data_IF_354026040061
#
_entry.id   IF_354026040061
#
_cell.length_a   1.000
_cell.length_b   1.000
_cell.length_c   1.000
_cell.angle_alpha   90.00
_cell.angle_beta   90.00
_cell.angle_gamma   90.00
#
_symmetry.space_group_name_H-M   'P 1'
#
loop_
_entity.id
_entity.type
_entity.pdbx_description
1 polymer ?
#
# COMPACT_ATOMS: atom_id res chain seq x y z
N UNK A 1 -13.59 -16.07 16.06
CA UNK A 1 -14.43 -14.04 15.72
C UNK A 1 -15.56 -13.63 15.35
N UNK A 2 -15.81 -12.68 16.04
CA UNK A 2 -17.48 -11.64 16.04
C UNK A 2 -16.86 -10.62 16.13
N UNK A 3 -17.44 -10.26 14.00
CA UNK A 3 -17.50 -8.58 13.72
C UNK A 3 -18.67 -7.98 13.77
N UNK A 4 -18.81 -6.97 14.01
CA UNK A 4 -20.54 -6.30 14.24
C UNK A 4 -19.90 -4.54 14.14
N UNK A 5 -20.72 -3.88 12.98
CA UNK A 5 -20.08 -2.39 13.05
C UNK A 5 -21.93 -2.02 13.64
N UNK A 6 -21.21 -1.18 14.02
CA UNK A 6 -22.73 0.35 14.91
C UNK A 6 -22.29 1.28 14.00
N UNK A 7 -23.19 2.53 13.82
CA UNK A 7 -23.27 3.60 13.26
C UNK A 7 -24.04 4.61 14.32
N UNK A 8 -23.21 5.82 14.23
CA UNK A 8 -23.58 7.25 15.22
C UNK A 8 -22.58 8.53 14.34
N UNK A 9 -23.75 8.92 13.76
CA UNK A 9 -23.65 10.76 13.15
C UNK A 9 -22.73 10.75 12.33
N UNK A 10 -22.41 9.15 11.38
CA UNK A 10 -21.48 9.13 10.15
C UNK A 10 -20.10 8.52 11.04
N UNK A 11 -20.02 8.16 12.24
CA UNK A 11 -19.02 6.99 12.45
C UNK A 11 -19.27 6.10 12.70
N UNK A 12 -18.79 4.99 12.34
CA UNK A 12 -18.51 3.37 12.04
C UNK A 12 -17.80 3.16 12.99
N UNK A 13 -18.20 2.48 14.31
CA UNK A 13 -17.59 1.67 15.04
C UNK A 13 -17.64 0.09 15.07
N UNK A 14 -16.46 -0.58 14.47
CA UNK A 14 -16.26 -1.96 14.27
C UNK A 14 -15.97 -2.13 15.36
N UNK A 15 -16.68 -2.97 16.26
CA UNK A 15 -16.82 -4.31 17.81
C UNK A 15 -16.28 -5.20 17.07
N UNK A 16 -15.08 -6.10 17.88
CA UNK A 16 -14.93 -7.29 17.69
C UNK A 16 -14.99 -8.35 19.01
N UNK A 17 -15.17 -9.28 18.51
CA UNK A 17 -14.93 -10.16 20.20
C UNK A 17 -14.56 -11.71 19.29
N UNK A 18 -13.18 -12.34 20.44
CA UNK A 18 -12.65 -13.76 20.11
C UNK A 18 -13.84 -14.83 20.48
N UNK A 19 -14.03 -15.88 19.84
CA UNK A 19 -14.56 -16.84 20.27
C UNK A 19 -13.33 -17.71 20.81
N UNK A 20 -13.58 -18.79 21.52
CA UNK A 20 -12.75 -19.37 22.36
C UNK A 20 -11.61 -20.16 21.60
N UNK A 21 -11.18 -20.51 20.67
CA UNK A 21 -10.26 -20.45 19.73
C UNK A 21 -9.60 -19.70 19.72
N UNK A 22 -9.40 -18.17 19.20
CA UNK A 22 -9.34 -17.54 18.73
C UNK A 22 -8.06 -16.46 19.75
N UNK A 23 -6.92 -16.11 19.63
CA UNK A 23 -5.99 -15.59 20.64
C UNK A 23 -5.67 -13.61 19.93
N UNK A 24 -5.02 -13.04 21.02
CA UNK A 24 -4.67 -12.01 20.62
C UNK A 24 -3.41 -12.03 19.95
N UNK A 25 -2.39 -13.35 19.92
CA UNK A 25 -1.32 -12.89 18.99
C UNK A 25 -1.90 -13.48 17.99
N UNK A 26 -1.57 -13.03 16.69
CA UNK A 26 -2.06 -13.37 15.63
C UNK A 26 -0.74 -13.51 14.61
N UNK A 27 -1.48 -13.49 13.21
CA UNK A 27 0.06 -13.73 12.45
C UNK A 27 -0.85 -13.04 11.01
N UNK A 28 -0.18 -11.66 10.38
CA UNK A 28 -0.52 -10.81 9.10
C UNK A 28 -0.18 -11.59 8.09
N UNK A 29 -0.24 -11.59 6.91
CA UNK A 29 -0.10 -12.41 5.81
C UNK A 29 1.29 -13.01 5.35
N UNK A 30 2.12 -11.65 5.53
CA UNK A 30 3.48 -11.89 5.12
C UNK A 30 4.23 -12.49 6.21
N UNK A 31 3.32 -13.37 7.44
CA UNK A 31 3.73 -13.95 8.64
C UNK A 31 4.62 -13.51 9.74
N UNK A 32 4.37 -12.08 9.92
CA UNK A 32 4.63 -11.51 11.22
C UNK A 32 3.59 -11.86 12.03
N UNK A 33 4.04 -12.02 13.49
CA UNK A 33 3.39 -12.12 14.31
C UNK A 33 2.90 -10.80 14.98
N UNK A 34 1.72 -10.81 15.05
CA UNK A 34 0.98 -9.46 16.25
C UNK A 34 0.10 -10.06 17.28
N UNK A 35 0.44 -8.83 17.76
CA UNK A 35 -0.47 -8.82 19.28
C UNK A 35 -1.63 -7.68 19.17
N UNK A 36 -2.78 -8.30 19.39
CA UNK A 36 -4.05 -7.19 19.38
C UNK A 36 -3.62 -6.20 20.65
N UNK A 37 -4.13 -4.83 20.31
CA UNK A 37 -3.99 -3.96 21.62
C UNK A 37 -5.62 -3.65 22.03
N UNK A 38 -6.42 -3.44 21.23
CA UNK A 38 -8.06 -3.25 21.59
C UNK A 38 -8.97 -4.32 20.66
N UNK A 39 -9.83 -4.31 20.48
CA UNK A 39 -10.87 -5.27 20.43
C UNK A 39 -12.10 -4.23 19.40
N UNK A 40 -11.50 -2.99 19.61
CA UNK A 40 -12.38 -1.78 18.45
C UNK A 40 -11.42 -0.93 17.62
N UNK A 41 -12.69 -0.07 16.71
CA UNK A 41 -11.68 0.85 16.10
C UNK A 41 -12.88 1.82 15.52
N UNK A 42 -12.72 2.88 15.19
CA UNK A 42 -13.62 3.48 14.59
C UNK A 42 -13.21 4.37 13.04
N UNK A 43 -14.03 4.57 12.23
CA UNK A 43 -13.89 5.35 10.86
C UNK A 43 -14.98 6.03 10.86
N UNK A 44 -14.40 7.59 10.89
CA UNK A 44 -15.45 8.17 10.50
C UNK A 44 -15.49 8.74 8.75
N UNK A 45 -16.42 8.84 8.40
CA UNK A 45 -16.57 8.90 7.23
C UNK A 45 -16.91 10.53 6.54
N UNK A 46 -16.65 11.12 5.70
CA UNK A 46 -16.98 12.79 5.60
C UNK A 46 -18.37 12.67 5.69
N UNK A 47 -19.55 11.95 5.87
CA UNK A 47 -21.18 12.04 5.30
C UNK A 47 -21.36 11.12 6.36
N UNK A 48 -22.88 10.82 6.79
CA UNK A 48 -23.65 9.73 7.22
C UNK A 48 -23.73 8.98 5.79
N UNK A 49 -23.98 7.47 5.79
CA UNK A 49 -24.07 6.74 4.72
C UNK A 49 -25.37 6.01 5.42
N UNK A 50 -26.47 5.94 4.18
CA UNK A 50 -27.86 5.36 5.15
C UNK A 50 -27.50 3.74 5.00
N UNK A 51 -27.11 3.43 4.20
CA UNK A 51 -26.77 1.79 3.93
C UNK A 51 -25.47 1.42 3.19
N UNK A 52 -24.42 0.71 3.65
CA UNK A 52 -23.28 -0.17 3.14
C UNK A 52 -23.82 -1.42 2.76
N UNK A 53 -23.45 -1.73 1.67
CA UNK A 53 -23.30 -3.21 1.17
C UNK A 53 -22.77 -4.03 1.81
N UNK A 54 -23.46 -5.47 2.66
CA UNK A 54 -22.65 -6.23 3.97
C UNK A 54 -21.69 -6.38 3.20
N UNK A 55 -21.14 -6.83 1.51
CA UNK A 55 -19.85 -7.73 1.50
C UNK A 55 -18.74 -6.34 1.75
N UNK A 56 -19.07 -5.01 1.42
CA UNK A 56 -18.19 -3.87 1.62
C UNK A 56 -17.96 -3.85 3.25
N UNK A 57 -18.91 -3.79 4.34
CA UNK A 57 -18.97 -3.91 5.57
C UNK A 57 -18.32 -5.27 6.27
N UNK A 58 -18.35 -6.30 5.89
CA UNK A 58 -17.34 -7.71 6.21
C UNK A 58 -16.49 -7.75 5.94
N UNK A 59 -15.66 -7.10 3.99
CA UNK A 59 -14.55 -7.00 3.93
C UNK A 59 -13.31 -6.17 4.67
N UNK A 60 -13.95 -4.61 5.04
CA UNK A 60 -13.95 -3.73 5.62
C UNK A 60 -13.53 -4.23 7.27
N UNK A 61 -14.23 -5.26 7.72
CA UNK A 61 -13.97 -5.97 9.05
C UNK A 61 -12.91 -6.55 8.65
N UNK A 62 -12.99 -7.65 7.54
CA UNK A 62 -12.15 -8.71 7.42
C UNK A 62 -10.54 -8.02 7.48
N UNK A 63 -9.99 -6.86 6.68
CA UNK A 63 -9.13 -6.28 6.55
C UNK A 63 -8.64 -5.79 7.91
N UNK A 64 -9.18 -5.67 9.11
CA UNK A 64 -8.45 -5.61 10.27
C UNK A 64 -8.88 -6.67 11.13
N UNK A 65 -9.37 -7.52 11.01
CA UNK A 65 -9.36 -8.76 12.23
C UNK A 65 -8.79 -10.08 11.52
N UNK A 66 -8.32 -10.28 10.50
CA UNK A 66 -8.12 -11.36 9.92
C UNK A 66 -6.99 -12.28 10.28
N UNK A 67 -6.05 -11.20 11.09
CA UNK A 67 -4.62 -11.63 11.75
C UNK A 67 -5.30 -12.58 13.11
N UNK A 68 -6.18 -12.32 13.38
CA UNK A 68 -6.51 -13.15 14.81
C UNK A 68 -7.87 -13.75 14.30
N UNK A 69 -8.10 -14.36 13.51
CA UNK A 69 -9.21 -15.19 13.18
C UNK A 69 -8.54 -16.57 12.70
N UNK A 70 -8.91 -17.35 13.86
CA UNK A 70 -8.40 -18.82 13.42
C UNK A 70 -9.60 -19.89 12.95
N UNK A 71 -10.83 -19.66 12.94
CA UNK A 71 -11.55 -21.14 12.45
C UNK A 71 -12.87 -20.14 11.99
N UNK A 72 -13.07 -19.28 12.43
CA UNK A 72 -14.73 -19.07 11.65
C UNK A 72 -14.92 -17.12 12.13
N UNK A 73 -15.49 -16.73 11.22
CA UNK A 73 -15.91 -15.61 10.78
C UNK A 73 -17.11 -15.04 11.33
N UNK A 74 -18.03 -14.43 12.11
CA UNK A 74 -19.42 -14.22 11.64
C UNK A 74 -19.87 -12.72 11.74
N UNK A 75 -19.96 -12.31 10.82
CA UNK A 75 -20.24 -11.09 10.27
C UNK A 75 -21.96 -10.86 11.12
N UNK A 76 -21.98 -9.51 11.34
CA UNK A 76 -23.61 -9.08 11.88
C UNK A 76 -24.22 -8.67 10.79
N UNK A 77 -24.43 -9.04 9.71
CA UNK A 77 -25.02 -8.75 8.29
C UNK A 77 -24.58 -10.53 7.61
N UNK A 78 -25.78 -11.11 6.73
CA UNK A 78 -25.44 -11.72 5.65
C UNK A 78 -24.11 -11.46 4.44
N UNK A 79 -23.50 -12.01 4.32
CA UNK A 79 -22.53 -11.78 3.16
C UNK A 79 -23.15 -12.59 1.69
N UNK A 80 -22.04 -11.99 0.85
CA UNK A 80 -22.65 -12.97 -0.28
C UNK A 80 -21.87 -14.52 -0.17
N UNK A 81 -22.45 -15.25 -1.02
CA UNK A 81 -21.49 -16.53 -0.89
C UNK A 81 -20.49 -16.51 -1.76
N UNK A 82 -20.23 -15.80 -2.51
CA UNK A 82 -18.59 -15.57 -3.25
C UNK A 82 -17.73 -14.94 -2.32
N UNK A 83 -17.77 -14.07 -1.51
CA UNK A 83 -17.37 -13.45 -0.60
C UNK A 83 -17.00 -14.09 0.86
N UNK A 84 -17.61 -15.08 1.21
CA UNK A 84 -18.09 -16.81 2.11
C UNK A 84 -16.55 -17.37 1.53
N UNK A 85 -17.16 -18.00 0.07
CA UNK A 85 -16.07 -19.10 -0.36
C UNK A 85 -14.78 -18.50 -0.28
N UNK A 86 -14.40 -17.26 -0.84
CA UNK A 86 -13.09 -16.46 -0.74
C UNK A 86 -12.73 -16.27 0.36
N UNK A 87 -13.16 -15.99 1.39
CA UNK A 87 -12.50 -16.12 2.98
C UNK A 87 -12.00 -17.56 2.58
N UNK A 88 -13.30 -18.34 3.07
CA UNK A 88 -12.75 -20.14 3.06
C UNK A 88 -11.49 -20.72 2.71
N UNK A 89 -12.00 -20.39 1.20
CA UNK A 89 -10.84 -20.87 0.50
C UNK A 89 -9.24 -20.25 0.51
N UNK A 90 -9.31 -18.56 0.86
CA UNK A 90 -7.98 -17.71 0.67
C UNK A 90 -7.09 -18.19 2.26
N UNK A 91 -7.69 -18.30 3.31
CA UNK A 91 -7.77 -18.09 4.81
C UNK A 91 -8.22 -19.77 5.38
N UNK A 92 -8.89 -20.34 4.66
CA UNK A 92 -9.33 -21.47 5.68
C UNK A 92 -10.40 -21.49 6.72
N UNK A 93 -11.00 -20.05 6.90
CA UNK A 93 -11.91 -19.55 7.82
C UNK A 93 -13.64 -19.71 7.48
N UNK A 94 -14.14 -20.22 8.16
CA UNK A 94 -15.31 -20.03 7.84
C UNK A 94 -16.20 -19.09 8.03
N UNK A 95 -17.03 -18.18 6.61
CA UNK A 95 -17.20 -17.17 7.51
C UNK A 95 -19.30 -16.82 7.11
N UNK A 96 -19.43 -16.29 7.79
CA UNK A 96 -21.18 -16.04 7.67
C UNK A 96 -22.10 -15.16 8.53
N UNK A 97 -23.06 -14.96 8.35
CA UNK A 97 -23.91 -15.57 7.80
C UNK A 97 -24.04 -15.17 6.28
N UNK A 98 -24.24 -16.18 5.72
CA UNK A 98 -24.47 -15.91 3.89
C UNK A 98 -25.48 -16.03 3.79
N UNK A 99 -26.45 -14.67 2.57
CA UNK A 99 -27.28 -14.53 2.28
C UNK A 99 -27.78 -13.27 1.36
N UNK A 100 -26.47 -12.38 1.23
CA UNK A 100 -26.45 -10.92 0.53
C UNK A 100 -26.39 -11.44 -0.93
N UNK A 101 -26.76 -10.71 -1.91
CA UNK A 101 -26.69 -10.60 -3.22
C UNK A 101 -25.08 -10.57 -3.33
N UNK A 102 -24.64 -10.53 -5.18
CA UNK A 102 -23.35 -10.26 -5.08
C UNK A 102 -23.70 -8.51 -5.59
N UNK A 103 -22.22 -8.13 -5.59
CA UNK A 103 -22.21 -6.18 -5.50
C UNK A 103 -21.22 -6.14 -7.10
N UNK A 104 -21.96 -4.95 -7.51
CA UNK A 104 -21.05 -4.80 -8.69
C UNK A 104 -20.73 -2.54 -8.48
N UNK A 105 -19.42 -2.40 -9.36
CA UNK A 105 -19.80 -0.78 -9.45
C UNK A 105 -18.80 -0.61 -10.36
N UNK A 106 -19.06 0.42 -11.10
CA UNK A 106 -18.04 1.07 -12.24
C UNK A 106 -16.68 1.48 -12.30
N UNK A 107 -16.94 2.60 -10.98
CA UNK A 107 -15.86 3.40 -11.01
C UNK A 107 -14.30 2.83 -10.32
N UNK A 108 -12.83 3.63 -10.54
CA UNK A 108 -11.76 3.21 -10.22
C UNK A 108 -11.46 3.98 -9.47
N UNK A 109 -11.31 3.62 -7.66
CA UNK A 109 -10.96 4.54 -6.68
C UNK A 109 -9.26 4.52 -6.82
N UNK A 110 -8.28 5.62 -6.16
CA UNK A 110 -7.21 5.50 -5.69
C UNK A 110 -7.54 5.80 -4.50
N UNK A 111 -6.47 4.44 -3.59
CA UNK A 111 -6.40 4.30 -2.00
C UNK A 111 -5.07 5.52 -2.02
N UNK A 112 -5.53 6.80 -1.76
CA UNK A 112 -4.50 8.05 -1.54
C UNK A 112 -3.69 8.57 -0.67
N UNK A 113 -2.25 8.12 0.19
CA UNK A 113 -1.61 8.20 0.96
C UNK A 113 -0.74 9.43 0.93
N UNK A 114 -0.70 10.33 -0.09
CA UNK A 114 0.38 11.52 -0.78
C UNK A 114 1.79 10.97 -0.87
N UNK A 115 1.95 10.06 -0.35
CA UNK A 115 3.27 9.54 -1.43
C UNK A 115 3.66 9.62 -2.72
N UNK A 116 4.73 9.58 -2.93
CA UNK A 116 4.96 9.42 -4.79
C UNK A 116 4.42 8.33 -5.55
N UNK A 117 4.19 7.03 -4.87
CA UNK A 117 3.47 5.78 -5.87
C UNK A 117 1.87 6.18 -5.68
N UNK A 118 1.28 6.71 -5.12
CA UNK A 118 0.11 7.10 -4.47
C UNK A 118 -0.43 8.48 -5.79
N UNK A 119 0.64 9.61 -5.97
CA UNK A 119 0.69 10.43 -6.43
C UNK A 119 0.92 9.88 -8.10
N UNK A 120 1.60 9.16 -8.63
CA UNK A 120 1.50 8.82 -9.67
C UNK A 120 0.98 8.09 -10.29
N UNK A 121 0.04 7.10 -9.52
CA UNK A 121 -1.49 6.48 -9.75
C UNK A 121 -2.79 7.45 -10.07
N UNK A 122 -2.58 8.36 -9.12
CA UNK A 122 -3.45 9.63 -9.42
C UNK A 122 -2.61 9.99 -10.39
N UNK A 123 -2.09 10.57 -11.09
CA UNK A 123 -1.38 11.45 -11.93
C UNK A 123 -1.70 10.82 -13.28
N UNK A 124 -2.00 9.50 -13.18
CA UNK A 124 -2.25 8.10 -14.45
C UNK A 124 -3.73 8.02 -14.50
N UNK A 125 -4.66 8.22 -13.44
CA UNK A 125 -6.21 7.84 -13.63
C UNK A 125 -6.67 9.59 -13.41
N UNK A 126 -6.36 10.33 -13.80
CA UNK A 126 -7.15 11.84 -13.60
C UNK A 126 -8.26 11.57 -13.42
N UNK A 127 -9.36 10.88 -13.99
CA UNK A 127 -11.15 10.87 -13.46
C UNK A 127 -11.35 10.25 -12.12
N UNK A 128 -10.15 9.32 -11.40
CA UNK A 128 -10.61 8.55 -10.30
C UNK A 128 -10.98 9.28 -8.79
N UNK A 129 -11.89 8.96 -8.24
CA UNK A 129 -11.36 9.40 -7.02
C UNK A 129 -10.33 9.54 -6.32
N UNK A 130 -9.94 10.15 -5.36
CA UNK A 130 -8.84 9.91 -4.42
C UNK A 130 -9.57 9.74 -3.06
N UNK A 131 -9.14 8.55 -2.67
CA UNK A 131 -9.65 8.28 -0.95
C UNK A 131 -8.28 8.42 -0.85
N UNK A 132 -8.15 9.31 1.07
CA UNK A 132 -7.26 9.34 1.82
C UNK A 132 -7.95 8.70 3.26
N UNK A 133 -6.95 8.20 3.53
CA UNK A 133 -7.05 7.36 4.86
C UNK A 133 -6.01 8.47 5.91
N UNK A 134 -6.85 8.93 7.39
CA UNK A 134 -6.12 9.87 7.70
C UNK A 134 -6.30 8.82 9.29
N UNK A 135 -5.24 8.70 9.72
CA UNK A 135 -5.04 8.55 10.87
C UNK A 135 -5.19 9.40 12.19
N UNK A 136 -5.78 8.78 13.19
CA UNK A 136 -6.57 9.69 13.91
C UNK A 136 -5.96 9.15 15.51
N UNK A 137 -5.97 9.49 16.36
CA UNK A 137 -5.24 9.08 17.76
C UNK A 137 -6.82 8.32 18.39
N UNK A 138 -6.04 7.21 18.92
CA UNK A 138 -6.69 6.63 19.76
C UNK A 138 -7.03 6.75 21.38
N UNK A 139 -7.99 6.99 21.69
CA UNK A 139 -8.32 7.14 23.14
C UNK A 139 -7.76 6.17 24.25
N UNK A 140 -7.25 5.01 24.11
CA UNK A 140 -7.11 3.97 25.14
C UNK A 140 -5.86 3.81 24.72
N UNK A 141 -5.17 4.33 23.31
CA UNK A 141 -3.90 3.66 23.46
C UNK A 141 -2.74 4.97 22.94
N UNK A 142 -1.83 4.98 23.86
CA UNK A 142 -0.71 6.54 23.37
C UNK A 142 -0.34 6.51 22.23
N UNK A 143 -0.22 7.49 21.26
CA UNK A 143 0.00 7.94 19.93
C UNK A 143 1.59 8.34 20.19
N UNK A 144 2.55 8.17 19.58
CA UNK A 144 3.88 8.82 19.57
C UNK A 144 4.11 9.02 18.23
N UNK A 145 3.28 8.71 17.12
CA UNK A 145 3.53 9.16 15.23
C UNK A 145 3.39 10.16 15.07
N UNK A 146 4.08 11.29 14.53
CA UNK A 146 3.38 12.79 13.86
C UNK A 146 2.24 11.54 12.59
N UNK A 147 0.99 12.34 12.49
CA UNK A 147 0.59 12.18 11.30
C UNK A 147 0.43 13.17 9.66
N UNK A 148 0.23 12.58 8.81
CA UNK A 148 -0.32 13.38 7.80
C UNK A 148 -1.28 14.33 8.07
N UNK A 149 -1.46 15.49 7.70
CA UNK A 149 -2.69 16.64 7.79
C UNK A 149 -3.36 16.43 6.78
N UNK A 150 -4.30 15.69 7.04
CA UNK A 150 -5.24 16.01 5.64
C UNK A 150 -5.86 16.94 4.97
N UNK A 151 -5.70 17.85 6.26
CA UNK A 151 -5.82 19.77 6.09
C UNK A 151 -5.14 20.18 4.60
N UNK A 152 -4.09 19.84 5.08
CA UNK A 152 -2.38 20.27 3.77
C UNK A 152 -2.85 19.43 2.66
N UNK A 153 -3.26 17.48 2.25
CA UNK A 153 -3.41 17.37 1.02
C UNK A 153 -5.37 17.51 0.72
N UNK A 154 -6.13 18.34 1.50
CA UNK A 154 -7.22 18.18 0.95
C UNK A 154 -7.14 20.24 0.33
N UNK A 155 -6.28 20.94 0.43
CA UNK A 155 -6.11 21.71 0.03
C UNK A 155 -5.20 21.90 -1.21
N UNK A 156 -4.30 21.14 -1.67
CA UNK A 156 -3.76 20.66 -2.62
C UNK A 156 -4.54 19.91 -3.67
N UNK A 157 -4.96 19.15 -3.38
CA UNK A 157 -6.30 18.43 -3.83
C UNK A 157 -7.17 19.59 -4.40
N UNK A 158 -7.68 20.36 -4.25
CA UNK A 158 -8.55 21.63 -4.18
C UNK A 158 -7.80 21.88 -5.17
N UNK A 159 -6.78 22.56 -5.15
CA UNK A 159 -6.06 23.64 -6.24
C UNK A 159 -5.97 22.71 -7.71
N UNK A 160 -5.70 21.55 -7.49
CA UNK A 160 -5.62 20.42 -9.09
C UNK A 160 -6.67 20.25 -8.99
N UNK A 161 -8.28 20.62 -8.99
CA UNK A 161 -9.86 20.57 -9.41
C UNK A 161 -9.78 18.88 -8.86
N UNK A 162 -8.77 18.02 -7.95
CA UNK A 162 -8.94 16.41 -7.60
C UNK A 162 -10.13 16.47 -6.89
N UNK A 163 -11.25 15.58 -6.65
CA UNK A 163 -11.83 14.78 -5.77
C UNK A 163 -11.67 14.34 -4.75
N UNK A 164 -11.04 14.54 -3.85
CA UNK A 164 -10.71 14.36 -2.40
C UNK A 164 -11.02 13.72 -1.27
N UNK A 165 -11.84 12.38 -0.92
CA UNK A 165 -12.45 12.01 0.43
C UNK A 165 -11.63 11.81 1.75
N UNK A 166 -11.58 12.03 2.28
CA UNK A 166 -11.28 11.95 3.74
C UNK A 166 -11.88 10.79 4.42
N UNK A 167 -10.94 10.21 4.97
CA UNK A 167 -11.35 9.15 5.82
C UNK A 167 -10.62 9.17 6.88
N UNK A 168 -11.21 9.33 8.43
CA UNK A 168 -10.32 9.64 9.65
C UNK A 168 -10.40 8.05 10.39
N UNK A 169 -9.73 7.82 10.76
CA UNK A 169 -10.31 5.94 11.42
C UNK A 169 -8.69 5.59 12.06
N UNK A 170 -8.80 5.37 13.57
CA UNK A 170 -7.85 4.70 14.51
C UNK A 170 -7.66 3.33 14.50
N UNK A 171 -8.11 2.61 13.69
CA UNK A 171 -7.69 1.13 13.51
C UNK A 171 -6.40 0.66 13.66
N UNK A 172 -5.44 1.75 13.86
CA UNK A 172 -4.03 0.76 13.64
C UNK A 172 -3.83 0.65 14.69
N UNK A 173 -4.44 0.88 15.43
CA UNK A 173 -4.02 1.11 17.04
C UNK A 173 -5.13 0.16 18.09
N UNK A 174 -5.55 -1.07 16.83
CA UNK A 174 -6.03 -2.18 16.90
C UNK A 174 -4.64 -2.99 17.37
N UNK A 175 -3.84 -2.85 16.75
CA UNK A 175 -2.34 -3.46 16.95
C UNK A 175 -1.42 -2.86 17.82
N UNK A 176 -0.41 -3.56 19.16
CA UNK A 176 0.24 -3.06 19.93
C UNK A 176 1.62 -3.61 19.30
N UNK A 177 1.76 -4.48 19.10
CA UNK A 177 3.52 -5.28 18.81
C UNK A 177 3.14 -6.03 17.40
N UNK A 178 4.37 -5.18 16.81
CA UNK A 178 5.60 -4.98 17.05
C UNK A 178 5.51 -3.32 17.13
N UNK A 179 4.44 -2.85 17.46
CA UNK A 179 3.53 -1.26 17.05
C UNK A 179 3.01 -0.81 16.44
N UNK A 180 1.87 -0.02 16.78
CA UNK A 180 0.47 0.39 16.14
C UNK A 180 0.84 0.28 14.36
N UNK A 181 0.41 -0.29 13.77
CA UNK A 181 0.06 -0.29 12.02
C UNK A 181 -0.99 -0.84 11.98
N UNK A 182 -0.63 -1.42 10.60
CA UNK A 182 -2.22 -1.98 9.77
C UNK A 182 -2.48 -3.00 10.38
N UNK A 183 -3.37 -3.92 10.91
CA UNK A 183 -3.40 -4.88 10.98
C UNK A 183 -3.03 -5.92 9.44
N UNK A 184 -3.98 -5.28 8.74
CA UNK A 184 -3.14 -6.11 7.02
C UNK A 184 -2.67 -5.11 6.25
N UNK A 185 -2.14 -5.20 5.19
CA UNK A 185 -1.86 -3.77 4.67
C UNK A 185 -2.70 -3.70 3.96
N UNK A 186 -3.88 -4.11 3.45
CA UNK A 186 -5.02 -3.71 2.99
C UNK A 186 -6.16 -2.95 3.64
N UNK A 187 -5.86 -2.77 5.34
CA UNK A 187 -7.13 -1.88 5.95
C UNK A 187 -6.56 -0.63 5.75
N UNK A 188 -5.62 0.04 4.79
CA UNK A 188 -5.29 1.26 4.05
C UNK A 188 -6.70 1.57 3.29
N UNK A 189 -7.13 0.42 3.04
CA UNK A 189 -8.26 0.84 1.52
C UNK A 189 -9.97 0.74 2.78
N UNK A 190 -10.01 0.56 4.09
CA UNK A 190 -11.25 0.22 4.47
C UNK A 190 -12.27 1.97 4.55
N UNK A 191 -11.24 3.24 4.56
CA UNK A 191 -12.31 4.28 3.79
C UNK A 191 -12.84 3.74 2.63
N UNK A 192 -12.10 3.96 1.41
CA UNK A 192 -12.51 3.39 0.13
C UNK A 192 -13.53 2.15 -0.07
N UNK A 193 -13.56 1.41 0.75
CA UNK A 193 -14.62 -0.01 0.76
C UNK A 193 -15.82 0.79 1.50
N UNK A 194 -15.54 1.38 2.33
CA UNK A 194 -17.42 1.50 3.30
C UNK A 194 -17.72 3.37 2.02
N UNK A 195 -17.36 3.46 1.46
CA UNK A 195 -17.18 5.01 0.25
C UNK A 195 -17.88 4.43 -1.01
N UNK A 196 -17.80 2.71 -1.22
CA UNK A 196 -17.71 2.26 -2.41
C UNK A 196 -18.68 1.85 -2.81
N UNK A 197 -19.94 2.05 -2.42
CA UNK A 197 -21.38 2.01 -2.80
C UNK A 197 -21.25 3.32 -3.28
N UNK A 198 -21.41 4.69 -2.52
CA UNK A 198 -21.65 6.32 -2.88
C UNK A 198 -21.11 6.18 -3.56
N UNK A 199 -19.47 5.70 -4.01
CA UNK A 199 -18.65 6.23 -5.20
C UNK A 199 -18.86 5.89 -6.55
N UNK A 200 -19.77 4.73 -6.37
CA UNK A 200 -19.77 3.77 -7.34
C UNK A 200 -18.42 2.83 -7.67
N UNK A 201 -17.85 2.21 -6.51
CA UNK A 201 -16.59 1.75 -6.91
C UNK A 201 -16.59 0.59 -7.00
N UNK A 202 -16.08 -0.08 -8.69
CA UNK A 202 -16.02 -1.21 -9.06
C UNK A 202 -14.74 -1.54 -8.65
N UNK A 203 -13.66 -0.96 -8.58
CA UNK A 203 -12.08 -1.40 -8.19
C UNK A 203 -11.55 -0.44 -6.97
N UNK A 204 -10.21 -0.71 -6.59
CA UNK A 204 -9.30 0.05 -6.08
C UNK A 204 -7.94 -0.09 -6.73
N UNK A 205 -7.47 1.03 -6.84
CA UNK A 205 -6.38 1.16 -7.31
C UNK A 205 -5.38 1.47 -5.73
N UNK A 206 -3.90 0.94 -6.27
CA UNK A 206 -3.15 1.60 -4.89
C UNK A 206 -1.72 1.08 -5.50
N UNK A 207 -0.95 1.84 -5.12
CA UNK A 207 0.39 3.00 -5.26
C UNK A 207 1.49 1.41 -4.71
N UNK A 208 1.23 0.16 -4.90
CA UNK A 208 1.94 -0.78 -5.02
C UNK A 208 2.64 -1.09 -5.73
N UNK A 209 4.45 -0.65 -6.07
CA UNK A 209 5.12 -0.67 -7.36
C UNK A 209 6.07 -1.91 -7.47
N UNK A 210 6.70 -2.23 -8.42
CA UNK A 210 7.12 -3.52 -8.96
C UNK A 210 8.19 -3.72 -7.19
N UNK A 211 8.55 -3.73 -6.45
CA UNK A 211 9.11 -4.62 -5.65
C UNK A 211 8.59 -4.54 -4.36
N UNK A 212 7.12 -4.24 -4.58
CA UNK A 212 6.06 -4.19 -3.48
C UNK A 212 5.55 -5.93 -4.38
N UNK A 213 5.25 -5.83 -5.22
CA UNK A 213 4.43 -6.78 -6.04
C UNK A 213 5.38 -7.83 -6.63
N UNK A 214 6.51 -7.82 -6.93
CA UNK A 214 7.52 -9.00 -7.89
C UNK A 214 8.12 -9.30 -6.90
N UNK A 215 9.13 -8.34 -6.61
CA UNK A 215 10.56 -8.61 -6.39
C UNK A 215 10.78 -8.99 -4.25
N UNK A 216 9.34 -9.33 -3.87
CA UNK A 216 9.14 -9.95 -2.36
C UNK A 216 9.49 -8.20 -1.61
N UNK A 217 8.61 -7.90 -2.01
CA UNK A 217 8.87 -6.37 -0.92
C UNK A 217 7.86 -6.87 0.08
N UNK A 218 8.74 -6.45 1.27
CA UNK A 218 8.35 -6.54 2.56
C UNK A 218 9.79 -7.37 3.17
N UNK A 219 9.37 -7.97 4.77
CA UNK A 219 10.56 -8.51 5.56
C UNK A 219 11.21 -9.36 4.51
N UNK A 220 10.88 -10.16 4.34
CA UNK A 220 11.11 -11.75 4.10
C UNK A 220 11.21 -12.12 2.71
N UNK A 221 11.17 -11.60 1.37
CA UNK A 221 11.55 -12.40 0.44
C UNK A 221 12.23 -11.47 -1.08
N UNK A 222 13.51 -11.46 -0.86
CA UNK A 222 14.61 -10.28 -1.73
C UNK A 222 14.14 -11.48 -2.76
N UNK A 223 13.13 -12.00 -3.53
CA UNK A 223 13.09 -12.91 -4.68
C UNK A 223 11.63 -12.61 -5.37
N UNK A 224 11.93 -13.13 -6.71
CA UNK A 224 10.77 -13.04 -7.74
C UNK A 224 9.63 -13.86 -7.05
N UNK A 225 8.37 -13.21 -7.28
CA UNK A 225 7.34 -13.79 -6.27
C UNK A 225 5.81 -13.49 -7.30
N UNK A 226 5.48 -14.57 -8.39
CA UNK A 226 4.52 -14.35 -9.26
C UNK A 226 3.36 -14.82 -8.58
N UNK A 227 3.31 -15.42 -7.80
CA UNK A 227 1.84 -15.63 -7.06
C UNK A 227 1.96 -14.94 -5.24
N UNK A 228 2.45 -13.94 -5.45
CA UNK A 228 2.42 -13.23 -4.08
C UNK A 228 0.78 -12.83 -3.68
N UNK A 229 1.09 -13.52 -2.42
CA UNK A 229 -0.31 -13.76 -1.47
C UNK A 229 -1.05 -12.36 -1.63
N UNK A 230 -0.40 -11.35 -1.35
CA UNK A 230 -0.89 -10.07 -0.64
C UNK A 230 -1.42 -9.25 -2.26
N UNK A 231 -0.78 -9.17 -3.15
CA UNK A 231 -1.42 -7.85 -4.58
C UNK A 231 -1.41 -8.73 -5.43
N UNK A 232 -0.98 -10.06 -6.00
CA UNK A 232 -1.49 -10.44 -6.94
C UNK A 232 -2.62 -10.75 -7.32
N UNK A 233 -3.91 -10.63 -8.03
CA UNK A 233 -5.06 -10.91 -8.94
C UNK A 233 -5.45 -12.52 -7.55
N UNK A 234 -4.43 -13.67 -8.15
CA UNK A 234 -4.84 -14.57 -7.80
C UNK A 234 -4.57 -14.77 -6.56
N UNK A 235 -3.48 -14.52 -6.05
CA UNK A 235 -3.58 -14.25 -4.37
C UNK A 235 -4.79 -14.41 -3.76
N UNK A 236 -4.62 -14.75 -2.39
CA UNK A 236 -5.89 -15.03 -1.43
C UNK A 236 -6.78 -13.58 -0.99
N UNK A 237 -5.85 -12.59 -1.27
CA UNK A 237 -6.50 -11.12 -0.83
C UNK A 237 -6.83 -10.38 -2.57
N UNK A 238 -6.34 -10.66 -3.28
CA UNK A 238 -6.99 -10.26 -4.95
C UNK A 238 -8.41 -11.04 -5.14
N UNK A 239 -8.62 -12.24 -4.53
CA UNK A 239 -9.83 -12.90 -5.29
C UNK A 239 -10.80 -12.78 -3.85
N UNK A 240 -10.37 -12.40 -2.45
CA UNK A 240 -11.32 -11.90 -1.41
C UNK A 240 -11.66 -10.15 -2.37
N UNK A 241 -10.98 -9.76 -2.52
CA UNK A 241 -11.38 -8.49 -3.04
C UNK A 241 -12.48 -8.32 -4.40
N UNK A 242 -12.43 -9.06 -5.31
CA UNK A 242 -12.67 -9.29 -6.20
C UNK A 242 -14.50 -10.03 -5.76
N UNK A 243 -14.25 -10.94 -5.27
CA UNK A 243 -15.57 -11.26 -5.00
C UNK A 243 -16.51 -10.16 -3.93
N UNK A 244 -15.75 -9.46 -3.34
CA UNK A 244 -16.66 -8.72 -2.81
C UNK A 244 -16.89 -6.89 -4.01
N UNK A 245 -16.83 -7.45 -4.96
CA UNK A 245 -16.89 -6.83 -6.44
C UNK A 245 -15.77 -5.28 -6.23
N UNK A 246 -14.54 -5.21 -5.89
CA UNK A 246 -13.93 -4.32 -5.75
C UNK A 246 -12.58 -4.75 -5.80
N UNK A 247 -12.25 -5.42 -7.20
CA UNK A 247 -10.69 -5.87 -7.76
C UNK A 247 -9.66 -5.32 -7.01
N UNK A 248 -8.54 -5.30 -6.62
CA UNK A 248 -7.47 -4.60 -6.70
C UNK A 248 -6.85 -4.27 -8.06
N UNK A 249 -6.40 -3.36 -8.11
CA UNK A 249 -5.93 -2.61 -9.16
C UNK A 249 -3.91 -1.91 -8.78
N UNK A 250 -3.11 -2.28 -9.61
CA UNK A 250 -2.13 -2.00 -9.11
C UNK A 250 -1.48 -1.31 -10.55
N UNK A 251 -1.84 0.05 -11.18
CA UNK A 251 -1.52 0.29 -12.31
C UNK A 251 0.09 0.55 -12.37
N UNK A 252 0.74 1.13 -10.76
CA UNK A 252 2.29 1.35 -11.04
C UNK A 252 3.05 -0.49 -10.56
N UNK A 253 2.25 -1.53 -10.63
CA UNK A 253 2.70 -2.99 -10.06
C UNK A 253 4.14 -3.28 -11.10
N UNK A 254 3.86 -3.11 -12.18
CA UNK A 254 5.18 -2.97 -13.27
C UNK A 254 6.22 -1.73 -13.10
N UNK A 255 5.97 -0.84 -12.45
CA UNK A 255 7.44 0.02 -12.74
C UNK A 255 7.94 -0.05 -11.18
N UNK A 256 9.37 0.32 -11.07
CA UNK A 256 9.97 0.52 -9.86
C UNK A 256 9.66 2.28 -8.92
N UNK A 257 9.92 2.09 -8.06
CA UNK A 257 9.63 3.35 -7.27
C UNK A 257 10.57 4.53 -7.91
N UNK A 258 11.36 4.64 -8.75
CA UNK A 258 12.08 5.31 -9.64
C UNK A 258 11.35 5.91 -10.44
N UNK A 259 10.53 5.01 -11.03
CA UNK A 259 9.49 5.35 -11.99
C UNK A 259 8.27 6.09 -11.29
N UNK A 260 7.94 5.79 -10.57
CA UNK A 260 6.78 6.03 -9.71
C UNK A 260 6.78 7.91 -9.37
N UNK A 261 8.16 8.13 -8.65
CA UNK A 261 8.89 9.43 -8.03
C UNK A 261 8.75 9.59 -9.19
N UNK A 262 9.63 9.79 -10.23
CA UNK A 262 9.78 10.53 -11.63
C UNK A 262 8.24 10.76 -12.11
N UNK A 263 7.24 10.40 -12.15
CA UNK A 263 5.88 10.31 -12.74
C UNK A 263 5.21 11.71 -11.75
N UNK A 264 5.62 10.90 -10.29
CA UNK A 264 4.99 11.87 -9.26
C UNK A 264 5.15 13.67 -9.36
N UNK A 265 6.66 13.44 -9.45
CA UNK A 265 7.55 14.60 -9.56
C UNK A 265 6.93 15.78 -10.94
N UNK A 266 7.56 14.67 -11.57
CA UNK A 266 6.69 15.43 -13.18
C UNK A 266 4.96 15.66 -13.58
N UNK A 267 4.31 15.66 -12.71
CA UNK A 267 3.03 15.58 -12.37
C UNK A 267 2.54 17.10 -12.22
N UNK A 268 1.41 17.53 -12.55
CA UNK A 268 0.64 18.20 -11.41
C UNK A 268 0.36 18.38 -10.31
N UNK A 269 0.61 16.94 -9.98
CA UNK A 269 0.14 17.20 -8.22
C UNK A 269 1.33 17.01 -7.57
N UNK A 270 2.75 17.06 -8.41
CA UNK A 270 3.87 17.01 -7.22
C UNK A 270 3.99 17.73 -6.27
N UNK A 271 3.19 18.98 -5.87
CA UNK A 271 3.26 19.70 -4.64
C UNK A 271 2.97 18.39 -3.12
N UNK A 272 1.78 17.56 -3.78
CA UNK A 272 1.14 16.34 -3.05
C UNK A 272 1.92 15.46 -2.05
N UNK A 273 3.06 15.27 -2.90
CA UNK A 273 3.95 14.16 -2.89
C UNK A 273 4.52 14.41 -1.18
N UNK A 274 4.30 13.51 -0.49
CA UNK A 274 4.91 13.72 1.36
C UNK A 274 5.08 12.02 1.39
N UNK A 275 6.28 11.77 1.30
CA UNK A 275 6.56 10.11 1.95
C UNK A 275 7.16 10.28 3.54
N UNK A 276 7.25 11.64 4.56
CA UNK A 276 7.40 10.87 5.90
C UNK A 276 6.68 11.07 7.08
N UNK A 277 6.26 10.34 7.94
CA UNK A 277 5.17 10.09 8.20
C UNK A 277 5.69 11.27 9.43
N UNK A 278 6.68 11.55 9.86
CA UNK A 278 7.31 12.35 10.73
C UNK A 278 7.85 13.87 10.75
N UNK A 279 7.18 14.11 9.18
CA UNK A 279 7.45 15.25 9.14
C UNK A 279 6.52 15.72 9.48
N UNK A 280 6.80 17.55 9.28
CA UNK A 280 5.49 18.45 9.34
C UNK A 280 5.11 19.26 8.06
N UNK A 281 4.53 20.11 8.34
CA UNK A 281 3.48 20.77 7.16
C UNK A 281 4.89 21.75 6.35
N UNK A 282 6.07 21.70 6.85
CA UNK A 282 7.44 22.15 6.13
C UNK A 282 8.10 21.30 4.99
N UNK A 283 7.65 20.00 5.23
CA UNK A 283 8.40 18.89 4.85
C UNK A 283 8.88 17.49 5.42
N UNK A 284 9.81 16.45 4.80
CA UNK A 284 10.04 15.73 5.46
C UNK A 284 11.06 15.66 6.31
N UNK A 285 11.13 15.10 7.74
CA UNK A 285 11.93 15.54 8.98
C UNK A 285 13.22 15.11 9.00
N UNK A 286 13.92 14.85 7.17
CA UNK A 286 15.21 14.95 7.02
C UNK A 286 16.39 13.86 7.62
N UNK A 287 15.63 12.84 8.96
CA UNK A 287 16.33 12.23 9.83
C UNK A 287 15.91 10.84 9.61
N UNK A 288 15.15 10.45 9.03
CA UNK A 288 14.32 8.96 9.24
C UNK A 288 14.80 8.38 7.58
N UNK A 289 15.36 7.03 8.08
CA UNK A 289 15.29 5.57 7.02
C UNK A 289 14.67 6.21 6.06
N UNK A 290 13.51 6.51 6.23
CA UNK A 290 12.40 6.83 4.42
C UNK A 290 12.81 7.73 3.72
N UNK A 291 13.33 9.13 4.65
CA UNK A 291 13.99 10.06 4.36
C UNK A 291 15.21 9.89 3.19
N UNK A 292 15.94 9.14 4.41
CA UNK A 292 17.14 9.09 3.42
C UNK A 292 17.11 8.15 2.23
N UNK A 293 16.35 6.96 2.22
CA UNK A 293 15.80 5.76 0.65
C UNK A 293 15.22 7.06 -0.19
N UNK A 294 14.23 7.76 0.42
CA UNK A 294 13.80 8.50 -0.89
C UNK A 294 14.76 9.51 -1.40
N UNK A 295 15.41 10.19 -0.55
CA UNK A 295 16.87 11.07 -1.12
C UNK A 295 17.50 10.42 -2.38
N UNK A 296 17.92 9.12 -1.88
CA UNK A 296 18.95 8.56 -2.67
C UNK A 296 18.22 8.51 -4.17
N UNK A 297 16.88 8.11 -3.79
CA UNK A 297 16.49 7.68 -5.06
C UNK A 297 15.82 8.70 -6.18
N UNK A 298 15.95 9.94 -5.23
CA UNK A 298 15.52 11.40 -6.10
C UNK A 298 16.88 11.75 -6.76
N UNK A 299 18.07 11.79 -5.79
CA UNK A 299 18.90 11.97 -6.43
C UNK A 299 19.54 11.46 -7.45
N UNK A 300 18.84 9.92 -7.13
CA UNK A 300 19.75 9.44 -8.76
C UNK A 300 19.03 9.74 -9.65
N UNK A 301 17.70 10.23 -9.62
CA UNK A 301 17.13 10.55 -11.04
C UNK A 301 17.35 11.51 -11.56
N UNK A 302 17.79 12.72 -10.61
CA UNK A 302 18.15 13.79 -10.55
C UNK A 302 19.44 14.12 -11.05
N UNK A 303 20.13 12.81 -11.25
CA UNK A 303 21.89 12.88 -11.23
C UNK A 303 22.92 13.83 -10.33
N UNK A 304 22.60 13.90 -9.10
CA UNK A 304 23.00 14.81 -8.09
C UNK A 304 24.16 14.34 -6.93
N UNK A 305 24.25 14.87 -5.92
CA UNK A 305 24.91 14.17 -4.82
C UNK A 305 23.39 14.50 -4.03
N UNK A 306 23.63 13.33 -2.90
CA UNK A 306 22.96 13.82 -1.75
C UNK A 306 22.64 14.84 -1.51
N UNK A 307 21.56 15.33 -0.71
CA UNK A 307 21.16 16.52 -0.12
C UNK A 307 21.89 16.71 1.76
N UNK A 308 22.60 17.86 1.77
CA UNK A 308 23.18 17.82 3.30
C UNK A 308 22.58 17.80 4.44
N UNK A 309 21.21 18.29 3.97
CA UNK A 309 20.22 18.62 4.83
C UNK A 309 19.54 17.36 5.23
N UNK A 310 19.63 15.81 4.64
CA UNK A 310 19.25 14.71 5.15
C UNK A 310 19.97 14.30 5.64
N UNK A 311 19.82 14.16 7.31
CA UNK A 311 21.34 13.49 7.89
C UNK A 311 20.43 12.45 8.91
N UNK A 312 20.95 11.27 8.33
CA UNK A 312 20.76 10.18 8.58
C UNK A 312 21.21 10.07 10.41
N UNK A 313 20.66 9.51 11.33
CA UNK A 313 21.13 9.05 12.55
C UNK A 313 22.17 7.85 12.56
N UNK A 314 22.82 7.53 13.24
CA UNK A 314 23.63 6.50 13.32
C UNK A 314 23.05 5.34 13.46
N UNK A 315 22.00 4.86 13.98
CA UNK A 315 21.37 3.54 13.70
C UNK A 315 20.19 3.31 12.35
N UNK A 316 20.03 4.30 11.95
CA UNK A 316 19.56 4.72 10.56
C UNK A 316 20.50 4.44 9.57
N UNK A 317 21.83 5.24 9.32
CA UNK A 317 23.11 4.67 8.60
C UNK A 317 23.81 3.14 9.00
N UNK A 318 23.86 2.79 10.15
CA UNK A 318 24.38 1.34 10.24
C UNK A 318 23.64 0.29 8.94
N UNK A 319 22.55 0.12 8.73
CA UNK A 319 21.95 -1.16 8.10
C UNK A 319 22.39 -1.14 7.22
N UNK A 320 22.71 0.30 6.04
CA UNK A 320 23.68 0.00 4.96
C UNK A 320 25.03 -0.18 4.96
N UNK A 321 25.61 -0.17 6.27
CA UNK A 321 26.99 -0.71 6.30
C UNK A 321 26.95 -2.22 6.47
N UNK A 322 25.99 -2.73 6.67
CA UNK A 322 26.08 -4.51 6.47
C UNK A 322 26.09 -5.09 5.13
N UNK A 323 26.36 -6.44 4.92
CA UNK A 323 26.38 -6.78 3.78
C UNK A 323 24.43 -6.71 3.41
N UNK A 324 24.41 -6.76 2.03
CA UNK A 324 22.62 -7.44 1.47
C UNK A 324 22.04 -8.32 2.41
N UNK A 325 20.93 -8.91 2.29
CA UNK A 325 19.72 -8.48 1.57
C UNK A 325 19.50 -7.18 1.90
N UNK A 326 19.06 -5.83 1.32
CA UNK A 326 18.44 -4.61 2.28
C UNK A 326 16.97 -4.73 1.69
N UNK A 327 15.95 -3.76 2.52
CA UNK A 327 14.97 -3.90 1.88
C UNK A 327 14.45 -3.04 1.03
N UNK A 328 14.00 -3.08 -0.06
CA UNK A 328 13.91 -1.72 -1.36
C UNK A 328 15.53 -1.71 -2.13
N UNK A 329 16.16 -3.52 -2.12
CA UNK A 329 17.49 -3.46 -2.60
C UNK A 329 17.60 -3.00 -4.11
N UNK A 330 16.99 -3.47 -4.98
CA UNK A 330 17.13 -2.70 -6.53
C UNK A 330 16.92 -1.89 -6.76
N UNK A 331 16.33 -0.29 -5.40
CA UNK A 331 16.63 0.71 -5.13
C UNK A 331 17.56 1.46 -4.76
N UNK A 332 18.24 1.02 -4.16
CA UNK A 332 19.72 1.09 -3.52
C UNK A 332 20.60 0.73 -4.30
N UNK A 333 20.63 -0.45 -5.07
CA UNK A 333 21.05 -0.48 -6.70
C UNK A 333 21.03 0.58 -7.76
N UNK A 334 20.14 0.54 -7.41
CA UNK A 334 19.81 2.09 -8.65
C UNK A 334 20.27 3.43 -8.12
N UNK A 335 20.24 3.82 -7.35
CA UNK A 335 20.84 4.61 -6.65
C UNK A 335 22.25 4.97 -6.24
N UNK A 336 22.27 4.13 -5.81
CA UNK A 336 24.53 3.60 -5.83
C UNK A 336 24.90 3.83 -7.43
N UNK A 337 24.41 3.20 -8.32
CA UNK A 337 24.38 3.52 -9.46
C UNK A 337 25.25 4.93 -10.06
N UNK A 338 23.92 5.83 -10.22
CA UNK A 338 23.75 7.15 -10.22
C UNK A 338 23.98 8.31 -9.28
N UNK A 339 23.78 8.12 -8.26
CA UNK A 339 24.15 9.33 -7.79
C UNK A 339 25.87 9.35 -7.01
N UNK A 340 26.10 10.65 -7.60
CA UNK A 340 27.62 11.23 -7.55
C UNK A 340 28.21 11.36 -6.45
N UNK A 341 29.40 11.23 -6.23
CA UNK A 341 30.18 10.98 -4.90
C UNK A 341 29.03 10.46 -3.43
N UNK A 342 28.71 9.16 -4.24
CA UNK A 342 28.42 8.02 -3.31
C UNK A 342 29.06 7.19 -2.31
N UNK A 343 30.52 7.07 -2.32
CA UNK A 343 31.23 6.80 -1.94
C UNK A 343 31.63 8.09 -0.29
N UNK A 344 31.25 9.08 -0.11
CA UNK A 344 31.23 10.07 0.85
C UNK A 344 29.75 9.60 1.59
N UNK A 345 28.74 8.86 1.56
CA UNK A 345 27.69 8.91 2.03
C UNK A 345 27.33 7.43 3.11
N UNK A 346 26.35 7.59 3.59
CA UNK A 346 25.93 6.35 4.12
C UNK A 346 25.87 5.04 3.39
N UNK A 347 25.23 5.49 1.89
CA UNK A 347 25.59 4.28 0.81
C UNK A 347 26.78 3.79 0.73
N UNK A 348 28.34 4.40 0.72
CA UNK A 348 29.63 3.57 0.28
C UNK A 348 29.30 2.37 0.91
N UNK A 349 29.04 1.54 1.80
CA UNK A 349 29.46 0.18 1.52
C UNK A 349 28.53 -0.41 1.39
N UNK A 350 27.19 0.20 1.25
CA UNK A 350 25.90 -1.01 -0.19
C UNK A 350 26.68 -0.88 -1.33
N UNK A 351 27.41 0.12 -1.92
CA UNK A 351 27.59 0.72 -3.10
C UNK A 351 28.96 -0.44 -3.31
N UNK A 352 29.45 -0.78 -2.58
CA UNK A 352 30.91 -1.75 -2.64
C UNK A 352 30.18 -3.08 -2.40
N UNK A 353 29.31 -3.36 -1.68
CA UNK A 353 28.93 -4.91 -1.55
C UNK A 353 27.76 -5.10 -3.01
N UNK A 354 26.76 -4.04 -3.41
CA UNK A 354 26.00 -4.68 -4.68
C UNK A 354 27.03 -4.15 -5.85
N UNK A 355 28.00 -3.18 -6.11
CA UNK A 355 28.73 -3.42 -7.33
C UNK A 355 27.93 -2.84 -8.42
N UNK A 356 26.45 -2.63 -8.39
CA UNK A 356 26.10 -1.87 -9.22
C UNK A 356 26.38 -1.04 -10.27
N UNK A 357 25.45 -1.13 -11.32
CA UNK A 357 26.47 0.09 -12.78
C UNK A 357 24.58 0.35 -13.04
N UNK A 358 24.91 1.62 -13.74
CA UNK A 358 24.10 2.00 -14.78
C UNK A 358 23.60 1.25 -15.60
N UNK A 359 24.08 0.18 -16.25
CA UNK A 359 23.95 -0.63 -17.24
C UNK A 359 22.94 -1.98 -16.62
N UNK A 360 23.52 -2.65 -15.39
CA UNK A 360 23.00 -3.73 -14.52
C UNK A 360 21.83 -3.14 -14.10
N UNK A 361 21.25 -1.53 -13.82
CA UNK A 361 19.85 -1.04 -13.03
C UNK A 361 19.08 -0.29 -14.01
N UNK A 362 19.27 -0.46 -15.69
CA UNK A 362 18.59 0.27 -16.41
C UNK A 362 17.11 -0.28 -16.63
N UNK A 363 16.63 -1.31 -16.24
CA UNK A 363 15.61 -2.09 -16.14
C UNK A 363 14.72 -1.62 -15.47
N UNK A 364 15.45 -1.19 -14.47
CA UNK A 364 13.95 -0.57 -13.48
C UNK A 364 13.88 0.86 -13.69
N UNK A 365 14.06 1.94 -15.19
CA UNK A 365 13.18 2.59 -15.86
C UNK A 365 12.30 2.17 -16.40
N UNK A 366 12.00 1.02 -16.55
CA UNK A 366 11.04 0.61 -17.73
C UNK A 366 9.62 -0.06 -17.19
N UNK A 367 8.70 -0.35 -17.80
CA UNK A 367 7.67 -1.24 -17.19
C UNK A 367 7.67 -2.68 -17.50
N UNK A 368 7.53 -3.62 -16.51
CA UNK A 368 7.32 -4.96 -16.42
C UNK A 368 6.01 -5.12 -17.34
N UNK A 369 6.08 -5.74 -18.21
CA UNK A 369 4.81 -6.18 -19.05
C UNK A 369 3.70 -7.10 -18.73
N UNK A 370 4.48 -7.94 -17.74
CA UNK A 370 3.29 -9.12 -17.51
C UNK A 370 2.52 -8.34 -16.08
N UNK A 371 2.80 -7.32 -15.68
CA UNK A 371 2.08 -6.63 -14.73
C UNK A 371 0.85 -5.71 -15.41
N UNK A 372 1.02 -5.60 -16.75
CA UNK A 372 -0.43 -4.46 -17.40
C UNK A 372 -1.50 -5.73 -17.20
N UNK A 373 -0.88 -7.32 -17.65
CA UNK A 373 -2.35 -8.45 -17.83
C UNK A 373 -2.75 -8.58 -16.57
N UNK A 374 -2.73 -7.98 -15.30
CA UNK A 374 -3.19 -8.51 -14.34
C UNK A 374 -3.83 -7.14 -14.29
N UNK A 375 -4.09 -6.01 -14.49
CA UNK A 375 -5.00 -5.26 -14.68
C UNK A 375 -6.88 -5.49 -15.08
N UNK A 376 -7.44 -5.27 -13.99
CA UNK A 376 -8.82 -5.91 -14.69
C UNK A 376 -9.33 -4.74 -16.40
N UNK A 377 -9.83 -5.77 -17.13
CA UNK A 377 -10.09 -5.13 -18.41
C UNK A 377 -10.73 -3.92 -18.45
N UNK A 378 -11.44 -3.47 -17.53
CA UNK A 378 -11.91 -1.94 -17.95
C UNK A 378 -10.84 -0.71 -17.80
N UNK A 379 -10.16 -1.17 -17.20
CA UNK A 379 -8.76 -0.21 -16.97
C UNK A 379 -7.14 -0.46 -17.83
N UNK A 380 -7.17 -1.83 -18.03
CA UNK A 380 -6.05 -2.15 -18.49
C UNK A 380 -5.57 -1.34 -19.71
N UNK A 381 -6.37 -0.70 -20.37
CA UNK A 381 -5.91 -0.34 -21.95
C UNK A 381 -5.47 1.54 -21.55
N UNK A 382 -6.21 1.86 -20.94
CA UNK A 382 -5.62 3.27 -20.00
C UNK A 382 -4.30 3.47 -19.24
N UNK A 383 -4.03 2.32 -18.87
CA UNK A 383 -3.02 2.18 -17.67
C UNK A 383 -1.63 1.41 -19.13
N UNK A 384 -1.92 0.68 -20.07
CA UNK A 384 -0.77 -0.01 -20.96
C UNK A 384 -0.83 1.21 -21.89
N UNK A 385 -1.33 2.30 -22.31
CA UNK A 385 -1.52 3.52 -23.05
C UNK A 385 -0.80 4.35 -22.60
N UNK A 386 -1.06 4.99 -21.29
CA UNK A 386 -0.25 5.35 -20.22
C UNK A 386 1.57 5.11 -20.51
N UNK A 387 1.36 3.60 -19.55
CA UNK A 387 3.23 3.28 -19.67
C UNK A 387 3.68 3.02 -21.11
N UNK A 388 2.85 2.72 -22.08
CA UNK A 388 3.60 3.08 -23.21
C UNK A 388 4.10 4.19 -23.92
N UNK A 389 3.59 5.49 -23.39
CA UNK A 389 3.87 6.74 -23.65
C UNK A 389 4.77 7.09 -22.32
N UNK A 390 4.70 7.33 -21.49
CA UNK A 390 5.35 7.34 -20.51
C UNK A 390 6.86 7.12 -19.79
N UNK A 391 6.28 5.72 -20.09
CA UNK A 391 7.34 4.76 -19.60
C UNK A 391 8.40 3.94 -20.15
N UNK A 392 8.04 3.41 -21.17
CA UNK A 392 8.16 2.44 -22.18
C UNK A 392 8.09 1.13 -21.41
N UNK A 393 8.25 -0.43 -22.43
CA UNK A 393 7.94 -1.68 -21.66
C UNK A 393 9.85 -2.31 -21.78
N UNK A 394 9.80 -2.84 -20.82
CA UNK A 394 11.16 -3.71 -20.56
C UNK A 394 11.04 -4.74 -21.89
N UNK A 395 12.37 -4.61 -22.25
CA UNK A 395 12.79 -6.21 -23.03
C UNK A 395 12.58 -6.95 -22.82
N UNK A 396 12.43 -8.08 -23.26
CA UNK A 396 12.79 -9.54 -22.93
C UNK A 396 14.03 -9.88 -22.04
N UNK A 397 14.96 -9.25 -22.53
CA UNK A 397 16.19 -9.68 -21.63
C UNK A 397 15.98 -8.37 -19.89
N UNK A 398 15.60 -7.73 -20.04
CA UNK A 398 15.64 -6.81 -18.83
C UNK A 398 14.01 -7.34 -18.34
N UNK A 399 13.19 -7.98 -18.41
CA UNK A 399 12.44 -8.51 -18.05
C UNK A 399 12.79 -10.06 -17.51
N UNK A 400 13.78 -10.40 -17.65
CA UNK A 400 14.67 -11.49 -17.18
C UNK A 400 15.18 -11.26 -15.82
N UNK A 401 15.70 -10.25 -15.75
CA UNK A 401 16.30 -9.65 -14.70
C UNK A 401 15.33 -9.51 -12.99
N UNK A 402 13.99 -9.00 -13.74
CA UNK A 402 12.59 -9.02 -12.61
C UNK A 402 12.29 -10.92 -12.11
N UNK A 403 12.41 -12.11 -13.30
CA UNK A 403 12.26 -12.97 -13.20
C UNK A 403 13.18 -14.08 -12.21
N UNK A 404 14.49 -13.32 -12.18
CA UNK A 404 15.77 -13.93 -11.73
C UNK A 404 16.23 -13.48 -10.66
N UNK A 405 15.58 -12.11 -10.31
CA UNK A 405 15.75 -11.49 -9.19
C UNK A 405 15.68 -12.29 -7.80
N UNK A 406 16.60 -12.28 -7.08
CA UNK A 406 16.76 -13.55 -5.57
C UNK A 406 17.27 -14.44 -5.73
N UNK A 407 16.97 -15.19 -7.29
CA UNK A 407 17.85 -16.45 -7.51
C UNK A 407 19.18 -16.68 -7.20
N UNK A 408 19.66 -17.68 -6.49
CA UNK A 408 21.27 -17.70 -6.62
C UNK A 408 21.93 -17.96 -8.00
N UNK A 409 22.83 -17.19 -8.22
CA UNK A 409 23.75 -17.64 -9.49
C UNK A 409 24.20 -18.43 -9.14
#
# INVERSE_FOLDING_TARGET
MRAAWTTDGGVWHLGFRLDAEDDIIGTVTDGQAVRMATNSCRVRLPRPLPDVHPDLSALAAWTVVAPWTTRRITFDRPVSRDLAAAIEQGFGIEAGPVGAPPRAGTRLAVSYSGGADSVAVAAMLPDAPLVHFQRVPHQRVPNRWTHYRADVLAKLAARTGRDLTIVQSDLEFTLAEPRPGYPEHHAVAVGAILMAGELDLGGIAFGYEMGSRWLGGGRYLHRYTPHNPMWSPGGRWGRLFAAAGLPIVLPVGGVSEAVTMRLALGSPLREQVRWCLRGDDGGPCGVCGKCLYKELIQAAIERRPLRTTITASRPVAAKWQQPPPYGGQEMIEYGCARVPGIEGTPFAKAAEYLGATEESTGWLERCYRPAIKEIPAPWRRQVADFMAGEVGFMTQNEARHVEMWGQAT
#
